data_IF_445469462154
#
_entry.id   IF_445469462154
#
_cell.length_a   1.000
_cell.length_b   1.000
_cell.length_c   1.000
_cell.angle_alpha   90.00
_cell.angle_beta   90.00
_cell.angle_gamma   90.00
#
_symmetry.space_group_name_H-M   'P 1'
#
loop_
_entity.id
_entity.type
_entity.pdbx_description
1 polymer ?
#
# COMPACT_ATOMS: atom_id res chain seq x y z
N UNK A 1 25.07 34.04 -8.74
CA UNK A 1 23.98 33.31 -8.36
C UNK A 1 23.00 34.28 -7.78
N UNK A 2 22.12 34.80 -9.05
CA UNK A 2 21.67 35.68 -8.75
C UNK A 2 20.25 35.53 -7.85
N UNK A 3 19.85 36.47 -7.29
CA UNK A 3 18.79 36.64 -6.46
C UNK A 3 17.76 36.44 -6.86
N UNK A 4 16.83 34.87 -6.69
CA UNK A 4 15.70 34.86 -7.41
C UNK A 4 14.07 35.79 -6.39
N UNK A 5 13.86 36.38 -7.00
CA UNK A 5 12.47 37.42 -6.08
C UNK A 5 11.30 36.32 -5.20
N UNK A 6 11.00 36.62 -4.39
CA UNK A 6 9.89 36.40 -3.38
C UNK A 6 8.44 35.73 -4.04
N UNK A 7 8.11 36.36 -4.90
CA UNK A 7 7.25 36.76 -6.05
C UNK A 7 7.71 35.60 -7.41
N UNK A 8 8.65 35.23 -7.76
CA UNK A 8 9.21 34.09 -8.56
C UNK A 8 9.16 33.05 -7.87
N UNK A 9 9.68 32.93 -6.72
CA UNK A 9 9.20 31.71 -6.04
C UNK A 9 7.81 31.41 -5.35
N UNK A 10 7.00 32.16 -5.29
CA UNK A 10 5.47 31.78 -5.24
C UNK A 10 5.42 31.82 -6.63
N UNK A 11 5.28 31.84 -7.87
CA UNK A 11 4.74 31.24 -9.51
C UNK A 11 5.37 29.76 -9.70
N UNK A 12 7.13 29.68 -9.54
CA UNK A 12 7.42 28.24 -9.48
C UNK A 12 6.43 27.08 -8.64
N UNK A 13 5.93 27.86 -7.13
CA UNK A 13 5.48 26.75 -6.07
C UNK A 13 4.17 26.43 -6.98
N UNK A 14 3.20 27.38 -7.96
CA UNK A 14 1.82 27.57 -8.20
C UNK A 14 1.89 26.01 -9.70
N UNK A 15 3.01 25.93 -10.11
CA UNK A 15 3.26 25.60 -11.55
C UNK A 15 2.61 23.32 -11.32
N UNK A 16 3.18 23.49 -10.14
CA UNK A 16 3.31 21.79 -10.06
C UNK A 16 1.97 21.43 -9.68
N UNK A 17 1.70 22.37 -8.78
CA UNK A 17 0.21 22.36 -8.01
C UNK A 17 -0.91 22.49 -9.42
N UNK A 18 -0.79 23.49 -9.99
CA UNK A 18 -1.77 23.37 -11.34
C UNK A 18 -1.41 22.57 -12.41
N UNK A 19 -0.32 21.54 -12.72
CA UNK A 19 -0.11 20.36 -13.22
C UNK A 19 -0.65 19.55 -12.55
N UNK A 20 -0.72 19.10 -11.61
CA UNK A 20 -1.44 18.11 -10.78
C UNK A 20 -3.15 18.45 -10.55
N UNK A 21 -3.39 19.27 -10.48
CA UNK A 21 -5.16 19.71 -10.70
C UNK A 21 -5.09 19.45 -11.99
N UNK A 22 -4.84 19.89 -13.12
CA UNK A 22 -4.98 19.33 -14.30
C UNK A 22 -5.49 18.45 -14.80
N UNK A 23 -4.18 17.50 -13.71
CA UNK A 23 -4.64 15.76 -14.23
C UNK A 23 -5.73 15.09 -13.88
N UNK A 24 -6.11 16.15 -12.73
CA UNK A 24 -7.68 15.40 -11.51
C UNK A 24 -8.66 16.00 -12.60
N UNK A 25 -8.66 17.16 -13.07
CA UNK A 25 -9.61 17.68 -13.85
C UNK A 25 -9.99 17.04 -15.17
N UNK A 26 -8.58 16.43 -16.18
CA UNK A 26 -8.86 15.52 -16.83
C UNK A 26 -9.00 14.24 -16.82
N UNK A 27 -9.66 13.89 -15.83
CA UNK A 27 -9.62 12.35 -15.45
C UNK A 27 -8.91 11.20 -15.45
N UNK A 28 -7.59 12.11 -14.70
CA UNK A 28 -6.29 11.28 -14.62
C UNK A 28 -5.59 11.41 -13.63
N UNK A 29 -5.42 9.96 -12.98
CA UNK A 29 -4.80 9.56 -11.39
C UNK A 29 -3.16 10.36 -11.60
N UNK A 30 -2.49 10.76 -10.73
CA UNK A 30 -1.11 10.57 -10.53
C UNK A 30 -0.45 9.46 -9.25
N UNK A 31 0.40 8.80 -9.82
CA UNK A 31 1.79 8.36 -9.09
C UNK A 31 2.72 8.90 -8.88
N UNK A 32 3.36 9.55 -8.05
CA UNK A 32 4.37 10.18 -7.60
C UNK A 32 5.13 9.21 -6.93
N UNK A 33 6.94 9.50 -7.22
CA UNK A 33 7.75 8.52 -6.34
C UNK A 33 8.30 9.45 -6.06
N UNK A 34 8.69 9.15 -4.87
CA UNK A 34 10.33 10.31 -3.69
C UNK A 34 10.97 8.88 -3.69
N UNK A 35 12.31 9.51 -4.10
CA UNK A 35 12.89 8.38 -4.07
C UNK A 35 14.50 9.30 -3.15
N UNK A 36 15.56 8.16 -2.94
CA UNK A 36 16.57 8.89 -2.19
C UNK A 36 16.65 8.31 -1.02
N UNK A 37 18.26 8.76 -0.28
CA UNK A 37 18.61 8.11 1.33
C UNK A 37 17.34 8.01 2.89
N UNK A 38 18.00 7.86 3.45
CA UNK A 38 17.06 7.66 4.71
C UNK A 38 17.35 9.02 5.34
N UNK A 39 16.41 9.79 6.11
CA UNK A 39 16.65 11.36 6.55
C UNK A 39 16.88 12.16 5.15
N UNK A 40 16.54 11.98 3.73
CA UNK A 40 17.05 13.22 3.18
C UNK A 40 15.39 14.06 2.77
N UNK A 41 14.61 13.90 3.54
CA UNK A 41 13.21 14.70 3.70
C UNK A 41 12.04 14.01 2.46
N UNK A 42 12.34 12.61 2.24
CA UNK A 42 11.12 12.00 1.11
C UNK A 42 9.47 11.90 2.08
N UNK A 43 9.57 11.64 3.23
CA UNK A 43 8.19 11.68 4.07
C UNK A 43 7.56 12.45 3.73
N UNK A 44 8.63 13.84 4.45
CA UNK A 44 8.13 15.33 4.79
C UNK A 44 7.35 15.88 3.40
N UNK A 45 8.41 15.76 2.32
CA UNK A 45 7.94 16.14 0.88
C UNK A 45 6.49 16.18 0.39
N UNK A 46 6.77 14.21 0.29
CA UNK A 46 5.24 13.52 0.06
C UNK A 46 3.78 14.15 0.79
N UNK A 47 4.20 14.01 1.96
CA UNK A 47 3.01 14.60 3.15
C UNK A 47 2.38 16.11 2.57
N UNK A 48 3.92 17.06 2.96
CA UNK A 48 3.67 18.20 2.34
C UNK A 48 2.79 18.61 0.58
N UNK A 49 3.55 17.46 -0.03
CA UNK A 49 2.83 17.69 -1.60
C UNK A 49 1.10 17.35 -1.67
N UNK A 50 1.27 16.26 -0.17
CA UNK A 50 -0.30 15.44 -0.37
C UNK A 50 -1.30 16.76 0.35
N UNK A 51 -0.90 17.52 1.42
CA UNK A 51 -1.41 18.73 1.82
C UNK A 51 -1.52 19.69 1.04
N UNK A 52 -1.12 20.26 0.20
CA UNK A 52 -0.99 21.26 -0.60
C UNK A 52 -2.27 20.58 -1.69
N UNK A 53 -2.36 19.64 -2.55
CA UNK A 53 -3.14 18.86 -3.12
C UNK A 53 -4.48 19.00 -2.98
N UNK A 54 -4.64 18.16 -1.42
CA UNK A 54 -6.19 17.61 -1.03
C UNK A 54 -6.43 18.46 -0.02
N UNK A 55 -7.57 19.50 -0.03
CA UNK A 55 -7.18 20.33 1.08
C UNK A 55 -7.60 19.37 2.77
N UNK A 56 -8.16 17.78 2.08
CA UNK A 56 -8.99 16.82 3.34
C UNK A 56 -7.86 16.42 3.61
N UNK A 57 -6.87 16.13 3.35
CA UNK A 57 -5.69 15.42 3.59
C UNK A 57 -5.70 15.29 5.36
N UNK A 58 -5.16 14.05 5.71
CA UNK A 58 -5.08 13.98 7.15
C UNK A 58 -4.02 12.74 7.03
N UNK A 59 -3.61 12.78 8.32
CA UNK A 59 -2.62 11.57 8.69
C UNK A 59 -3.03 10.13 8.69
N UNK A 60 -4.68 9.69 8.27
CA UNK A 60 -5.10 8.94 8.45
C UNK A 60 -5.28 7.78 6.96
N UNK A 61 -4.67 9.11 5.85
CA UNK A 61 -4.20 8.72 4.39
C UNK A 61 -2.59 8.51 4.36
N UNK A 62 -1.88 8.45 5.24
CA UNK A 62 -0.68 8.36 5.66
C UNK A 62 -0.28 6.63 6.05
N UNK A 63 0.11 5.67 4.84
CA UNK A 63 -0.25 4.37 5.16
C UNK A 63 1.64 3.51 4.92
N UNK A 64 1.82 2.94 6.00
CA UNK A 64 2.90 2.22 5.53
C UNK A 64 2.94 0.30 5.19
N UNK A 65 1.60 0.15 5.16
CA UNK A 65 1.14 -1.15 4.50
C UNK A 65 0.70 -1.12 3.44
N UNK A 66 0.53 -2.45 2.49
CA UNK A 66 -0.55 -2.94 1.40
C UNK A 66 -1.87 -2.81 1.98
N UNK A 67 -1.86 -3.42 2.74
CA UNK A 67 -3.17 -4.02 3.79
C UNK A 67 -4.10 -2.51 4.20
N UNK A 68 -3.37 -1.37 4.46
CA UNK A 68 -4.17 -0.02 4.74
C UNK A 68 -4.54 0.54 3.61
N UNK A 69 -3.02 0.46 2.97
CA UNK A 69 -3.49 1.01 1.06
C UNK A 69 -4.72 0.62 0.47
N UNK A 70 -4.78 -0.77 0.74
CA UNK A 70 -6.19 -1.38 -0.40
C UNK A 70 -7.71 -0.74 0.56
N UNK A 71 -7.11 -0.52 1.64
CA UNK A 71 -8.47 -0.27 2.78
C UNK A 71 -8.79 1.07 2.28
N UNK A 72 -8.03 2.27 2.23
CA UNK A 72 -8.14 3.15 1.49
C UNK A 72 -9.13 3.49 0.28
N UNK A 73 -7.99 2.70 -0.60
CA UNK A 73 -8.83 2.69 -1.88
C UNK A 73 -9.60 2.24 -2.41
N UNK A 74 -10.15 0.79 -1.51
CA UNK A 74 -11.41 0.36 -1.74
C UNK A 74 -12.56 0.98 -1.20
N UNK A 75 -12.12 1.77 -0.07
CA UNK A 75 -12.84 3.33 0.48
C UNK A 75 -13.41 4.40 -0.57
N UNK A 76 -14.70 5.00 0.09
CA UNK A 76 -15.50 6.02 -0.49
C UNK A 76 -14.24 7.27 -1.09
N UNK A 77 -13.52 7.20 -1.22
CA UNK A 77 -12.47 8.91 -0.86
C UNK A 77 -13.26 9.34 -2.52
N UNK A 78 -12.75 10.56 -2.03
CA UNK A 78 -13.25 11.35 -3.25
C UNK A 78 -12.35 11.56 -4.73
N UNK A 79 -12.73 12.16 -5.67
CA UNK A 79 -11.57 12.04 -6.47
C UNK A 79 -10.57 12.91 -6.69
N UNK A 80 -9.33 13.11 -6.49
CA UNK A 80 -8.47 13.92 -6.35
C UNK A 80 -7.84 13.70 -5.22
N UNK A 81 -8.27 12.61 -4.01
CA UNK A 81 -7.99 12.74 -2.84
C UNK A 81 -6.24 12.07 -3.03
N UNK A 82 -5.48 12.34 -2.17
CA UNK A 82 -4.06 11.94 -1.92
C UNK A 82 -3.85 10.60 -0.90
N UNK A 83 -3.19 9.17 -1.33
CA UNK A 83 -2.82 8.37 -0.23
C UNK A 83 -1.26 8.70 0.03
N UNK A 84 -0.61 8.59 0.81
CA UNK A 84 0.50 8.59 0.89
C UNK A 84 1.38 7.20 1.29
N UNK A 85 1.81 6.07 0.48
CA UNK A 85 2.56 5.25 1.15
C UNK A 85 3.99 5.61 1.56
N UNK A 86 4.37 5.54 2.85
CA UNK A 86 5.78 5.98 3.63
C UNK A 86 6.22 4.60 3.45
N UNK A 87 7.62 5.30 3.18
CA UNK A 87 8.44 3.68 3.35
C UNK A 87 8.21 2.32 2.85
N UNK A 88 7.56 2.35 1.67
CA UNK A 88 7.45 1.83 1.25
C UNK A 88 8.67 0.55 1.10
N UNK A 89 8.16 -0.51 1.67
CA UNK A 89 9.93 -1.61 1.51
C UNK A 89 11.19 -1.63 2.54
N UNK A 90 10.27 -0.77 3.51
CA UNK A 90 12.11 -0.60 4.80
C UNK A 90 11.36 -1.85 5.37
N UNK A 91 12.36 -2.46 6.16
CA UNK A 91 12.17 -3.99 6.89
C UNK A 91 11.71 -4.76 5.84
N UNK A 92 11.42 -4.62 4.67
CA UNK A 92 10.91 -6.45 3.81
C UNK A 92 12.14 -6.46 2.89
N UNK A 93 12.65 -8.07 2.81
CA UNK A 93 13.39 -8.38 2.27
C UNK A 93 13.32 -7.93 0.26
N UNK A 94 14.20 -7.34 -0.38
CA UNK A 94 14.27 -6.33 -1.54
C UNK A 94 13.25 -7.43 -2.40
N UNK A 95 12.56 -9.02 -2.34
CA UNK A 95 12.75 -9.69 -3.51
C UNK A 95 10.57 -9.92 -2.90
N UNK A 96 10.71 -9.44 -1.39
CA UNK A 96 9.08 -9.76 -1.25
C UNK A 96 8.43 -8.22 -1.26
N UNK A 97 9.05 -6.91 -1.61
CA UNK A 97 8.50 -5.88 -1.85
C UNK A 97 9.07 -6.02 -3.44
N UNK A 98 9.61 -6.13 -4.13
CA UNK A 98 8.76 -6.10 -5.23
C UNK A 98 7.75 -7.20 -5.63
N UNK A 99 7.52 -8.42 -5.13
CA UNK A 99 6.25 -9.10 -5.04
C UNK A 99 4.90 -7.86 -4.77
N UNK A 100 5.10 -7.12 -3.75
CA UNK A 100 4.39 -6.33 -3.11
C UNK A 100 4.29 -5.06 -3.62
N UNK A 101 5.02 -4.88 -4.22
CA UNK A 101 5.08 -3.52 -5.31
C UNK A 101 4.41 -3.75 -6.82
N UNK A 102 4.65 -5.55 -7.22
CA UNK A 102 3.91 -5.37 -8.23
C UNK A 102 2.33 -5.45 -8.28
N UNK A 103 2.15 -5.83 -6.63
CA UNK A 103 0.24 -6.32 -6.64
C UNK A 103 0.00 -4.74 -6.48
N UNK A 104 0.40 -3.85 -6.01
CA UNK A 104 0.17 -2.56 -5.64
C UNK A 104 -0.45 -1.76 -7.23
N UNK A 105 0.89 -2.26 -7.67
CA UNK A 105 0.94 -1.35 -9.01
C UNK A 105 -0.20 -2.24 -10.43
N UNK A 106 -0.12 -3.47 -10.13
CA UNK A 106 -1.52 -3.96 -10.76
C UNK A 106 -2.99 -3.53 -10.43
N UNK A 107 -2.87 -3.59 -9.27
CA UNK A 107 -4.45 -2.39 -8.46
C UNK A 107 -4.26 -1.28 -9.11
N UNK A 108 -3.58 -0.77 -9.16
CA UNK A 108 -3.20 0.93 -9.57
C UNK A 108 -3.53 1.26 -11.39
N UNK A 109 -3.18 0.14 -11.97
CA UNK A 109 -3.75 -0.06 -13.53
C UNK A 109 -4.76 -0.74 -13.56
N UNK A 110 -5.85 -1.30 -12.29
CA UNK A 110 -7.05 -1.92 -12.93
C UNK A 110 -8.04 -1.18 -11.69
N UNK A 111 -7.90 -0.32 -11.27
CA UNK A 111 -9.06 0.35 -10.15
C UNK A 111 -8.87 1.39 -10.20
N UNK A 112 -7.85 2.08 -10.49
CA UNK A 112 -7.30 3.48 -9.12
C UNK A 112 -7.79 4.65 -10.28
N UNK A 113 -7.40 4.74 -11.81
CA UNK A 113 -7.37 5.09 -13.14
C UNK A 113 -8.87 5.63 -12.95
N UNK A 114 -10.18 5.05 -12.46
CA UNK A 114 -11.45 4.95 -12.58
C UNK A 114 -11.82 6.23 -11.34
N UNK A 115 -11.48 5.67 -9.77
CA UNK A 115 -11.47 6.76 -9.09
C UNK A 115 -10.73 7.86 -9.14
N UNK A 116 -9.36 7.72 -9.71
CA UNK A 116 -8.89 9.53 -9.89
C UNK A 116 -7.93 9.38 -8.13
N UNK A 117 -7.78 8.61 -7.71
CA UNK A 117 -7.12 8.39 -6.51
C UNK A 117 -5.28 8.89 -6.61
N UNK A 118 -4.94 9.85 -5.97
CA UNK A 118 -3.26 9.99 -6.09
C UNK A 118 -2.57 9.33 -5.02
N UNK A 119 -1.73 8.67 -5.85
CA UNK A 119 -1.17 8.05 -4.91
C UNK A 119 0.55 8.35 -4.74
N UNK A 120 1.30 8.95 -3.15
CA UNK A 120 2.62 9.12 -3.64
C UNK A 120 3.47 8.19 -2.38
N UNK A 121 4.37 7.84 -3.08
CA UNK A 121 5.09 6.43 -2.65
C UNK A 121 6.75 6.97 -2.65
N UNK A 122 7.01 6.64 -0.97
CA UNK A 122 8.67 6.50 -0.82
C UNK A 122 9.39 5.39 -0.80
N UNK A 123 10.78 5.67 -1.71
CA UNK A 123 11.25 4.31 -1.17
C UNK A 123 13.04 4.85 -1.22
N UNK A 124 13.95 4.15 -0.49
CA UNK A 124 15.09 4.36 -0.52
C UNK A 124 15.53 4.33 -2.10
N UNK A 125 15.46 3.42 -3.28
CA UNK A 125 15.99 3.68 -4.46
C UNK A 125 14.88 3.23 -5.31
N UNK A 126 14.86 3.75 -7.18
CA UNK A 126 13.60 2.99 -7.94
C UNK A 126 14.09 1.77 -8.17
N UNK A 127 14.59 1.16 -8.07
CA UNK A 127 14.94 -0.70 -8.13
C UNK A 127 14.03 -1.31 -6.89
N UNK A 128 13.77 -0.74 -6.14
CA UNK A 128 12.64 -1.48 -5.33
C UNK A 128 11.08 -1.66 -6.09
N UNK A 129 10.79 -1.05 -7.07
CA UNK A 129 10.05 -1.10 -8.09
C UNK A 129 9.88 -1.72 -9.37
N UNK A 130 9.55 -3.04 -9.35
CA UNK A 130 9.73 -3.71 -10.78
C UNK A 130 9.45 -2.64 -11.94
N UNK A 131 10.20 -3.26 -12.39
CA UNK A 131 10.68 -2.32 -14.10
C UNK A 131 9.35 -2.02 -14.85
N UNK A 132 8.26 -3.17 -14.94
CA UNK A 132 6.89 -2.94 -15.79
C UNK A 132 5.86 -1.86 -14.73
N UNK A 133 6.48 -1.91 -13.32
CA UNK A 133 5.38 -1.18 -12.35
C UNK A 133 5.97 0.20 -12.89
N UNK A 134 7.55 0.47 -13.00
CA UNK A 134 7.96 1.85 -13.13
C UNK A 134 7.38 2.58 -14.33
N UNK A 135 7.07 1.98 -15.38
CA UNK A 135 6.17 2.90 -16.49
C UNK A 135 5.11 3.19 -15.44
N UNK A 136 4.04 2.96 -15.03
CA UNK A 136 2.60 3.79 -14.46
C UNK A 136 3.26 4.85 -13.49
N UNK A 137 4.66 4.97 -13.03
CA UNK A 137 4.76 6.58 -12.32
C UNK A 137 4.61 7.66 -13.10
N UNK A 138 4.67 9.20 -12.77
CA UNK A 138 4.24 10.05 -13.63
C UNK A 138 5.03 11.12 -13.49
N UNK A 139 5.78 10.99 -12.22
CA UNK A 139 6.62 11.78 -11.85
C UNK A 139 7.73 11.41 -10.77
N UNK A 140 8.62 11.76 -10.87
CA UNK A 140 9.90 11.05 -9.44
C UNK A 140 10.07 12.32 -9.28
N UNK A 141 10.82 12.51 -7.86
CA UNK A 141 11.56 13.78 -6.65
C UNK A 141 12.58 12.28 -6.14
N UNK A 142 13.64 13.64 -6.77
CA UNK A 142 15.16 12.27 -6.18
C UNK A 142 15.58 13.33 -5.55
N UNK A 143 16.23 12.73 -3.83
CA UNK A 143 16.55 13.92 -2.76
C UNK A 143 17.59 14.35 -3.26
N UNK A 144 17.78 15.54 -2.74
CA UNK A 144 19.96 16.19 -3.14
C UNK A 144 20.48 15.69 -1.50
N UNK A 145 21.27 16.43 -1.35
CA UNK A 145 21.99 16.46 -0.35
C UNK A 145 21.68 17.57 0.68
N UNK A 146 20.58 18.52 0.27
CA UNK A 146 19.80 19.50 1.09
C UNK A 146 18.82 18.77 1.18
N UNK A 147 18.16 18.59 2.58
CA UNK A 147 16.88 17.86 2.74
C UNK A 147 15.33 18.81 2.38
N UNK A 148 14.42 17.99 1.39
CA UNK A 148 13.22 18.56 1.25
C UNK A 148 13.52 19.11 -0.53
N UNK A 149 14.65 19.70 -0.88
CA UNK A 149 15.23 19.79 -2.06
C UNK A 149 15.16 18.62 -3.19
N UNK A 150 14.62 18.73 -4.28
CA UNK A 150 14.19 17.32 -4.76
C UNK A 150 14.42 17.68 -5.92
N UNK A 151 15.29 16.74 -7.31
CA UNK A 151 15.42 16.66 -8.70
C UNK A 151 13.90 16.15 -9.08
N UNK A 152 13.11 17.34 -9.40
CA UNK A 152 11.85 16.51 -10.51
C UNK A 152 12.03 16.33 -11.99
N UNK A 153 11.52 15.03 -12.56
CA UNK A 153 11.87 14.43 -13.20
C UNK A 153 9.74 14.22 -13.79
N UNK A 154 9.22 14.40 -14.86
CA UNK A 154 8.60 13.75 -15.11
C UNK A 154 8.55 12.82 -16.09
N UNK A 155 8.01 11.64 -15.56
CA UNK A 155 8.22 10.60 -16.63
C UNK A 155 7.02 9.97 -17.84
N UNK A 156 7.50 9.75 -18.95
CA UNK A 156 6.67 9.56 -20.36
C UNK A 156 7.35 8.30 -21.15
N UNK A 157 6.09 7.64 -21.60
CA UNK A 157 6.50 6.65 -22.04
C UNK A 157 7.62 6.62 -22.98
N UNK A 158 8.53 5.48 -23.29
CA UNK A 158 9.67 5.73 -24.39
C UNK A 158 9.07 4.60 -25.56
N UNK A 159 9.19 5.37 -26.38
CA UNK A 159 8.06 4.46 -27.75
C UNK A 159 9.73 3.55 -28.20
N UNK A 160 10.36 3.73 -28.22
CA UNK A 160 11.42 3.88 -28.63
C UNK A 160 12.50 2.30 -28.16
N UNK A 161 12.80 2.66 -26.27
CA UNK A 161 12.90 1.74 -25.68
C UNK A 161 11.97 1.60 -24.40
N UNK A 162 10.63 0.72 -24.57
CA UNK A 162 9.56 0.88 -23.69
C UNK A 162 10.25 0.31 -22.13
N UNK A 163 11.33 -0.62 -22.21
CA UNK A 163 11.81 -0.95 -20.79
C UNK A 163 12.15 -0.12 -19.89
N UNK A 164 13.02 1.67 -20.71
CA UNK A 164 13.52 2.58 -19.85
C UNK A 164 12.43 4.14 -20.09
N UNK A 165 11.48 4.37 -19.92
CA UNK A 165 10.80 5.25 -19.50
C UNK A 165 11.64 7.18 -19.69
N UNK A 166 11.08 7.63 -20.19
CA UNK A 166 11.75 8.80 -20.48
C UNK A 166 11.74 9.69 -19.40
N UNK A 167 12.69 10.20 -18.41
CA UNK A 167 12.68 11.35 -17.23
C UNK A 167 13.45 12.43 -17.40
N UNK A 168 11.79 13.58 -17.72
CA UNK A 168 12.38 14.84 -18.08
C UNK A 168 12.38 15.79 -17.00
N UNK A 169 13.00 16.72 -17.33
CA UNK A 169 12.28 17.97 -16.36
C UNK A 169 11.43 18.50 -17.24
N UNK A 170 10.52 19.37 -15.97
CA UNK A 170 9.45 19.67 -16.71
C UNK A 170 10.04 21.26 -17.67
N UNK A 171 9.34 21.77 -18.40
CA UNK A 171 9.53 22.76 -19.09
C UNK A 171 8.12 23.83 -19.05
N UNK A 172 8.21 25.14 -18.78
CA UNK A 172 7.22 25.89 -18.34
C UNK A 172 7.32 27.45 -18.66
N UNK A 173 5.89 28.22 -19.46
CA UNK A 173 6.33 29.39 -19.94
C UNK A 173 6.09 30.28 -18.96
N UNK A 174 6.88 31.45 -18.84
CA UNK A 174 6.96 32.57 -18.30
C UNK A 174 7.04 33.62 -18.86
N UNK A 175 5.68 34.20 -19.30
CA UNK A 175 5.53 35.27 -20.34
C UNK A 175 5.75 34.30 -21.58
N UNK A 176 6.92 35.31 -22.36
CA UNK A 176 7.73 34.60 -23.74
C UNK A 176 8.57 34.05 -23.42
N UNK A 177 9.09 33.68 -22.42
CA UNK A 177 10.36 32.62 -22.60
C UNK A 177 10.00 31.39 -21.46
N UNK A 178 10.66 30.06 -21.96
CA UNK A 178 10.61 28.96 -21.51
C UNK A 178 11.51 28.20 -20.43
N UNK A 179 11.58 27.86 -19.06
CA UNK A 179 12.02 28.09 -18.14
C UNK A 179 12.19 26.17 -17.95
N UNK A 180 13.52 25.59 -17.88
CA UNK A 180 13.32 24.19 -17.25
C UNK A 180 13.46 24.31 -15.72
N UNK A 181 12.35 23.78 -15.17
CA UNK A 181 12.72 23.54 -13.85
C UNK A 181 12.86 22.19 -13.22
N UNK A 182 14.32 22.01 -12.74
CA UNK A 182 15.26 21.14 -12.24
C UNK A 182 14.91 20.62 -10.98
N UNK A 183 14.37 21.79 -9.59
CA UNK A 183 14.82 21.10 -8.49
C UNK A 183 13.08 21.80 -8.38
N UNK A 184 13.32 21.30 -7.21
CA UNK A 184 11.71 21.80 -5.99
C UNK A 184 12.32 21.92 -4.95
N UNK A 185 11.71 22.54 -4.05
CA UNK A 185 12.07 22.76 -2.20
C UNK A 185 10.59 22.66 -1.87
N UNK A 186 10.63 21.66 -1.05
CA UNK A 186 9.41 21.58 0.01
C UNK A 186 9.68 22.32 1.35
N UNK A 187 8.83 22.95 1.85
CA UNK A 187 8.65 23.26 3.06
C UNK A 187 7.96 22.10 4.00
N UNK A 188 8.29 22.27 5.16
CA UNK A 188 7.79 21.14 5.77
C UNK A 188 6.18 21.40 5.80
N UNK A 189 5.44 20.08 6.45
CA UNK A 189 3.80 19.70 6.30
C UNK A 189 3.53 20.88 7.32
N UNK A 190 2.06 21.17 8.17
CA UNK A 190 1.70 21.86 8.86
C UNK A 190 2.50 21.02 10.07
N UNK A 191 2.66 21.82 11.15
CA UNK A 191 3.25 21.27 12.54
C UNK A 191 2.04 19.93 13.10
N UNK A 192 0.79 19.97 13.18
CA UNK A 192 -0.34 19.54 13.38
C UNK A 192 -0.05 18.09 12.95
N UNK A 193 -0.14 17.96 11.41
CA UNK A 193 0.01 16.82 10.79
C UNK A 193 1.24 16.29 10.54
N UNK A 194 2.11 17.54 11.11
CA UNK A 194 3.51 16.67 11.24
C UNK A 194 3.98 15.56 12.50
N UNK A 195 3.14 16.51 13.70
CA UNK A 195 3.46 15.45 15.07
C UNK A 195 2.23 14.55 15.06
N UNK A 196 1.43 14.23 14.49
CA UNK A 196 -0.19 13.16 14.49
C UNK A 196 0.91 12.10 13.58
N UNK A 197 1.32 12.85 12.13
CA UNK A 197 2.56 11.82 10.93
C UNK A 197 3.38 11.05 12.22
N UNK A 198 4.19 11.86 13.11
CA UNK A 198 5.45 11.19 13.86
C UNK A 198 4.78 10.33 14.73
N UNK A 199 4.03 10.56 15.80
CA UNK A 199 3.65 9.13 16.17
C UNK A 199 2.72 8.26 15.56
N UNK A 200 1.94 8.18 15.04
CA UNK A 200 2.02 7.06 13.44
C UNK A 200 2.89 6.51 13.43
N UNK A 201 4.15 7.17 13.20
CA UNK A 201 5.04 6.48 12.65
C UNK A 201 6.09 5.66 13.50
N UNK A 202 6.32 6.56 14.62
CA UNK A 202 6.64 5.49 15.36
C UNK A 202 6.05 4.30 16.39
N UNK A 203 4.54 4.22 16.54
CA UNK A 203 3.89 3.35 16.58
C UNK A 203 3.74 2.58 16.09
N UNK A 204 4.43 2.52 14.57
CA UNK A 204 4.28 1.18 13.55
C UNK A 204 5.57 0.81 13.47
N UNK A 205 6.10 1.95 13.63
CA UNK A 205 7.83 0.92 13.51
C UNK A 205 8.02 0.11 14.83
N UNK A 206 7.68 0.44 16.10
CA UNK A 206 8.02 0.13 17.47
C UNK A 206 7.11 -1.24 17.05
N UNK A 207 5.65 -1.76 16.92
CA UNK A 207 4.91 -2.45 16.50
C UNK A 207 5.85 -3.50 15.44
N UNK A 208 6.29 -3.11 14.56
CA UNK A 208 6.93 -3.95 13.79
C UNK A 208 8.47 -4.25 14.15
N UNK A 209 9.06 -3.27 15.11
CA UNK A 209 10.41 -4.20 15.92
C UNK A 209 10.02 -5.67 16.51
N UNK A 210 8.91 -5.26 17.26
CA UNK A 210 8.45 -6.22 17.90
C UNK A 210 8.29 -7.56 16.96
N UNK A 211 7.68 -7.34 16.08
CA UNK A 211 7.25 -8.10 15.45
C UNK A 211 8.33 -8.95 14.61
N UNK A 212 9.52 -8.67 14.47
CA UNK A 212 10.53 -8.88 13.87
C UNK A 212 11.39 -9.59 15.12
N UNK A 213 11.36 -9.14 16.29
CA UNK A 213 12.24 -9.75 17.12
C UNK A 213 11.36 -11.38 17.69
N UNK A 214 10.46 -11.04 17.61
CA UNK A 214 9.21 -12.48 17.85
C UNK A 214 9.33 -13.70 16.73
N UNK A 215 9.72 -12.83 15.37
CA UNK A 215 10.47 -13.97 14.22
C UNK A 215 11.88 -14.35 14.71
N UNK A 216 12.65 -13.63 15.08
CA UNK A 216 14.02 -13.72 15.28
C UNK A 216 14.34 -15.06 16.53
N UNK A 217 13.70 -14.78 17.85
CA UNK A 217 13.04 -15.45 18.62
C UNK A 217 12.55 -17.65 18.18
N UNK A 218 11.26 -16.89 17.57
CA UNK A 218 11.47 -18.18 17.04
C UNK A 218 12.76 -18.83 16.04
N UNK A 219 13.04 -18.33 15.43
CA UNK A 219 14.36 -18.52 14.66
C UNK A 219 15.30 -19.08 15.29
N UNK A 220 15.57 -18.30 16.65
CA UNK A 220 16.90 -18.61 17.64
C UNK A 220 16.23 -20.40 17.94
N UNK A 221 15.11 -20.53 18.47
CA UNK A 221 14.22 -21.47 19.01
C UNK A 221 14.38 -22.77 18.50
N UNK A 222 14.59 -22.42 17.16
CA UNK A 222 14.73 -23.46 15.85
C UNK A 222 12.75 -23.93 15.56
N UNK A 223 12.17 -23.26 15.68
CA UNK A 223 10.44 -23.46 15.69
C UNK A 223 10.22 -22.45 14.11
N UNK A 224 11.13 -21.93 14.19
CA UNK A 224 11.04 -20.93 12.27
C UNK A 224 11.43 -22.02 11.51
N UNK A 225 11.90 -21.75 10.23
CA UNK A 225 13.18 -22.21 9.16
C UNK A 225 12.60 -21.64 8.10
N UNK A 226 13.77 -20.95 7.57
CA UNK A 226 13.02 -20.10 6.37
C UNK A 226 14.09 -20.76 4.99
N UNK A 227 12.77 -21.41 3.97
CA UNK A 227 12.88 -21.76 3.03
C UNK A 227 12.58 -20.95 2.08
N UNK A 228 13.60 -20.48 0.89
CA UNK A 228 12.67 -19.72 -0.31
C UNK A 228 12.89 -18.25 0.13
N UNK A 229 13.15 -17.84 1.35
CA UNK A 229 13.03 -16.36 1.70
C UNK A 229 11.33 -16.75 2.32
N UNK A 230 10.43 -17.40 2.40
CA UNK A 230 9.20 -17.51 3.27
C UNK A 230 9.43 -18.52 4.65
N UNK A 231 9.18 -17.97 5.62
CA UNK A 231 8.73 -18.83 6.97
C UNK A 231 8.42 -19.95 7.01
N UNK A 232 9.06 -21.32 7.14
CA UNK A 232 8.40 -22.84 7.13
C UNK A 232 8.18 -23.37 8.27
N UNK A 233 7.65 -24.10 8.73
CA UNK A 233 7.23 -25.07 9.90
C UNK A 233 7.85 -26.75 9.50
N UNK A 234 8.82 -26.93 10.55
CA UNK A 234 9.61 -28.58 10.08
C UNK A 234 7.96 -29.03 10.88
N UNK A 235 8.13 -30.05 10.39
CA UNK A 235 7.03 -31.22 10.41
C UNK A 235 7.27 -32.34 9.69
N UNK A 236 7.30 -32.90 11.19
CA UNK A 236 7.28 -34.51 10.88
C UNK A 236 6.14 -35.56 10.94
N UNK A 237 6.07 -36.48 9.77
CA UNK A 237 4.79 -37.45 9.85
C UNK A 237 4.37 -37.89 10.70
N UNK A 238 3.24 -38.23 11.26
CA UNK A 238 2.55 -38.98 12.53
C UNK A 238 2.27 -40.46 11.77
N UNK A 239 1.88 -40.62 10.74
CA UNK A 239 1.97 -41.88 10.00
C UNK A 239 3.24 -42.28 9.52
N UNK A 240 4.09 -42.10 8.42
CA UNK A 240 5.07 -42.58 8.01
C UNK A 240 6.54 -42.22 9.06
N UNK A 241 6.49 -41.20 9.28
CA UNK A 241 7.41 -40.76 10.15
C UNK A 241 8.64 -39.55 9.01
N UNK A 242 7.91 -39.39 7.87
CA UNK A 242 8.79 -38.70 6.97
C UNK A 242 8.89 -36.71 7.63
N UNK A 243 9.74 -36.73 7.40
CA UNK A 243 10.04 -34.78 7.57
C UNK A 243 10.25 -33.87 6.58
N UNK A 244 9.62 -32.57 6.75
CA UNK A 244 9.74 -31.64 5.69
C UNK A 244 9.22 -30.73 6.27
N UNK A 245 9.64 -29.49 5.42
CA UNK A 245 9.45 -27.75 5.71
C UNK A 245 8.80 -27.65 5.29
N UNK A 246 6.96 -27.30 5.71
CA UNK A 246 6.02 -26.59 5.38
C UNK A 246 6.03 -25.34 5.23
N UNK A 247 5.60 -24.49 4.10
CA UNK A 247 5.80 -23.26 3.77
C UNK A 247 4.13 -22.63 3.98
N UNK A 248 3.80 -23.52 3.92
CA UNK A 248 1.89 -23.23 3.30
C UNK A 248 1.28 -22.42 4.63
N UNK A 249 0.31 -21.88 4.66
CA UNK A 249 -0.32 -21.27 5.18
C UNK A 249 -1.48 -21.61 6.04
N UNK A 250 -2.06 -23.22 6.24
CA UNK A 250 -3.11 -23.76 6.50
C UNK A 250 -2.52 -24.76 7.69
N UNK A 251 -3.19 -25.01 8.72
CA UNK A 251 -3.00 -25.73 9.59
C UNK A 251 -2.91 -27.20 9.16
N UNK A 252 -3.48 -27.60 8.04
CA UNK A 252 -3.24 -28.98 7.59
C UNK A 252 -2.61 -29.25 5.93
N UNK A 253 -1.12 -30.13 6.21
CA UNK A 253 -0.41 -29.97 5.44
C UNK A 253 -0.87 -31.79 4.98
N UNK A 254 -0.17 -31.99 3.71
CA UNK A 254 -0.38 -33.37 3.36
C UNK A 254 1.47 -33.97 3.02
N UNK A 255 1.21 -34.90 3.56
CA UNK A 255 2.68 -35.60 4.01
C UNK A 255 2.90 -35.78 2.26
N UNK A 256 4.44 -35.31 1.68
CA UNK A 256 5.08 -35.54 0.69
C UNK A 256 5.16 -37.18 -0.03
N UNK A 257 5.53 -38.15 1.17
CA UNK A 257 5.90 -39.33 1.11
C UNK A 257 4.56 -40.20 1.52
N UNK A 258 3.92 -39.68 2.31
CA UNK A 258 2.39 -40.99 2.14
C UNK A 258 1.13 -40.08 1.76
N UNK A 259 1.20 -38.98 1.64
CA UNK A 259 -0.03 -38.28 1.53
C UNK A 259 -1.13 -38.20 2.53
N UNK A 260 -0.65 -38.32 4.09
CA UNK A 260 -0.71 -38.13 5.15
C UNK A 260 -1.54 -36.89 5.48
N UNK A 261 -2.70 -36.44 6.63
CA UNK A 261 -2.30 -35.52 6.56
C UNK A 261 -2.37 -35.29 8.03
N UNK A 262 -1.61 -34.40 8.09
CA UNK A 262 -0.72 -33.76 9.00
C UNK A 262 -0.91 -32.32 9.52
N UNK A 263 -1.39 -32.46 10.66
CA UNK A 263 -1.47 -31.00 11.89
C UNK A 263 -0.72 -30.30 11.89
N UNK A 264 -0.35 -29.35 11.56
CA UNK A 264 0.61 -27.86 11.67
C UNK A 264 0.42 -27.14 12.99
N UNK A 265 0.34 -27.26 13.99
CA UNK A 265 0.62 -26.60 15.46
C UNK A 265 0.94 -25.03 15.34
N UNK A 266 1.72 -24.83 14.53
CA UNK A 266 2.32 -23.16 14.54
C UNK A 266 2.03 -21.75 13.50
N UNK A 267 0.84 -23.01 12.81
CA UNK A 267 0.09 -21.94 12.13
C UNK A 267 -1.01 -21.60 12.30
N UNK A 268 -1.37 -20.10 12.89
CA UNK A 268 -1.98 -19.53 13.29
C UNK A 268 -3.21 -19.55 11.95
N UNK A 269 -4.13 -19.80 12.38
CA UNK A 269 -5.28 -19.76 11.18
C UNK A 269 -5.64 -18.82 10.75
N UNK A 270 -5.23 -18.21 9.84
CA UNK A 270 -5.68 -17.45 9.43
C UNK A 270 -7.55 -16.91 9.44
N UNK A 271 -8.12 -16.41 10.15
CA UNK A 271 -9.65 -15.93 10.38
C UNK A 271 -10.12 -16.81 9.40
N UNK A 272 -11.49 -17.31 8.82
CA UNK A 272 -11.66 -17.50 7.52
C UNK A 272 -12.52 -15.68 7.51
N UNK A 273 -11.87 -15.24 6.14
CA UNK A 273 -12.55 -13.74 5.60
C UNK A 273 -13.28 -14.26 4.43
N UNK A 274 -14.85 -15.13 5.33
CA UNK A 274 -16.11 -15.31 4.65
C UNK A 274 -16.82 -14.23 5.02
N UNK A 275 -18.29 -14.64 4.44
CA UNK A 275 -19.60 -13.86 4.14
C UNK A 275 -20.39 -14.39 5.21
N UNK A 276 -20.62 -14.58 6.52
CA UNK A 276 -21.70 -14.56 7.17
C UNK A 276 -23.14 -14.75 6.70
N UNK A 277 -23.45 -16.14 6.08
CA UNK A 277 -24.88 -16.24 5.95
C UNK A 277 -26.01 -17.03 6.96
N UNK A 278 -27.28 -16.60 6.57
CA UNK A 278 -28.17 -17.00 7.66
C UNK A 278 -29.25 -17.68 6.66
N UNK A 279 -29.32 -19.33 6.80
CA UNK A 279 -30.39 -19.87 6.47
C UNK A 279 -32.25 -19.64 6.35
N UNK A 280 -32.52 -19.42 5.73
CA UNK A 280 -33.77 -19.23 5.28
C UNK A 280 -34.86 -20.09 5.94
N UNK A 281 -34.61 -21.66 6.07
CA UNK A 281 -35.08 -22.77 6.21
C UNK A 281 -35.06 -22.95 7.98
N UNK A 282 -33.90 -23.01 8.43
CA UNK A 282 -34.13 -23.38 9.68
C UNK A 282 -33.36 -22.63 10.35
N UNK A 283 -33.43 -21.11 10.35
CA UNK A 283 -32.02 -19.93 11.28
C UNK A 283 -30.43 -20.60 11.32
N UNK A 284 -29.98 -21.44 10.51
CA UNK A 284 -28.85 -21.39 10.62
C UNK A 284 -27.46 -20.77 10.12
N UNK A 285 -26.71 -20.03 11.43
CA UNK A 285 -26.19 -19.33 10.59
C UNK A 285 -24.23 -19.96 10.38
N UNK A 286 -23.71 -19.70 9.30
CA UNK A 286 -22.28 -20.21 9.39
C UNK A 286 -21.85 -19.16 8.34
N UNK A 287 -19.92 -18.84 8.67
CA UNK A 287 -19.31 -18.44 7.47
C UNK A 287 -18.99 -18.76 6.28
N UNK A 288 -19.36 -18.41 5.10
CA UNK A 288 -19.29 -18.86 3.66
C UNK A 288 -18.10 -18.41 3.43
N UNK A 289 -16.97 -19.30 3.35
CA UNK A 289 -15.71 -18.95 2.72
C UNK A 289 -15.55 -19.25 1.04
N UNK A 290 -16.82 -19.60 0.29
CA UNK A 290 -16.89 -20.03 -1.05
C UNK A 290 -17.09 -18.50 -1.90
N UNK A 291 -16.69 -18.64 -3.04
CA UNK A 291 -17.10 -17.58 -4.38
C UNK A 291 -18.19 -17.58 -4.67
N UNK A 292 -19.71 -18.57 -4.45
CA UNK A 292 -20.50 -18.42 -5.60
C UNK A 292 -21.73 -18.02 -5.11
N UNK A 293 -22.33 -17.71 -5.83
CA UNK A 293 -23.41 -16.97 -5.48
C UNK A 293 -24.91 -17.60 -4.70
N UNK A 294 -24.51 -18.91 -4.41
CA UNK A 294 -25.05 -19.85 -4.07
C UNK A 294 -24.23 -21.23 -3.26
N UNK A 295 -25.49 -21.23 -1.93
CA UNK A 295 -24.78 -22.67 -1.11
C UNK A 295 -26.14 -23.34 -0.57
N UNK A 296 -25.08 -24.16 -0.21
CA UNK A 296 -26.10 -25.43 0.74
C UNK A 296 -26.28 -25.11 2.36
N UNK A 297 -27.26 -25.16 2.80
CA UNK A 297 -27.10 -24.58 4.02
C UNK A 297 -26.47 -26.26 4.88
N UNK A 298 -25.19 -26.29 5.76
CA UNK A 298 -24.72 -27.75 6.03
C UNK A 298 -25.75 -28.10 7.52
N UNK A 299 -26.43 -27.59 7.92
CA UNK A 299 -27.74 -27.55 8.73
C UNK A 299 -28.98 -28.76 8.28
N UNK A 300 -29.58 -27.92 7.34
CA UNK A 300 -30.95 -28.32 6.90
C UNK A 300 -31.25 -28.72 5.20
N UNK A 301 -29.60 -28.69 4.53
CA UNK A 301 -29.50 -28.91 3.09
C UNK A 301 -30.69 -28.22 2.24
N UNK A 302 -30.94 -26.92 2.81
CA UNK A 302 -31.55 -26.18 2.84
C UNK A 302 -31.16 -24.65 1.79
N UNK A 303 -31.29 -24.15 0.47
CA UNK A 303 -30.94 -23.78 -0.67
C UNK A 303 -30.43 -22.35 0.15
N UNK A 304 -29.36 -21.83 0.09
CA UNK A 304 -28.94 -20.30 0.42
C UNK A 304 -28.10 -19.27 -0.32
N UNK A 305 -28.72 -18.12 -0.45
CA UNK A 305 -28.17 -17.48 -1.57
C UNK A 305 -26.86 -16.60 -0.91
N UNK A 306 -25.70 -16.06 -1.09
CA UNK A 306 -24.88 -15.46 -0.29
C UNK A 306 -24.59 -14.31 -0.38
N UNK A 307 -25.35 -13.49 -1.12
CA UNK A 307 -25.47 -12.17 -1.62
C UNK A 307 -27.15 -11.88 -0.65
N UNK A 308 -27.85 -11.92 -1.09
CA UNK A 308 -29.13 -12.21 -0.39
C UNK A 308 -29.75 -12.43 1.57
N UNK A 309 -28.68 -13.74 1.52
CA UNK A 309 -29.07 -13.87 2.83
C UNK A 309 -27.47 -13.64 4.24
N UNK A 310 -27.16 -12.58 3.22
CA UNK A 310 -25.93 -12.14 3.91
C UNK A 310 -26.58 -11.81 5.40
N UNK A 311 -26.01 -12.10 6.68
CA UNK A 311 -26.18 -11.08 7.84
C UNK A 311 -25.29 -9.34 7.55
N UNK A 312 -26.13 -8.54 7.30
CA UNK A 312 -25.62 -7.23 8.12
C UNK A 312 -25.12 -7.53 9.26
N UNK A 313 -24.04 -6.54 9.36
CA UNK A 313 -23.66 -6.29 10.69
C UNK A 313 -24.55 -5.33 11.48
N UNK A 314 -25.06 -5.72 12.91
CA UNK A 314 -26.08 -5.18 13.61
C UNK A 314 -25.24 -4.12 14.09
N UNK A 315 -25.47 -2.82 13.55
CA UNK A 315 -24.34 -1.75 14.00
C UNK A 315 -24.78 -1.17 15.76
N UNK A 316 -23.97 -0.63 16.36
CA UNK A 316 -24.17 -0.71 17.71
C UNK A 316 -24.75 0.65 17.60
N UNK A 317 -26.30 0.41 17.41
CA UNK A 317 -26.98 1.80 17.74
C UNK A 317 -27.07 2.32 19.56
N UNK A 318 -26.27 3.17 19.47
CA UNK A 318 -26.38 4.41 20.72
C UNK A 318 -27.11 5.07 20.69
N UNK A 319 -28.80 4.77 21.25
CA UNK A 319 -29.71 5.82 21.46
C UNK A 319 -28.88 6.72 22.35
N UNK A 320 -29.59 7.92 22.02
CA UNK A 320 -29.68 9.25 23.25
C UNK A 320 -30.67 9.70 22.84
N UNK A 321 -31.88 9.72 23.41
CA UNK A 321 -33.06 10.53 23.37
C UNK A 321 -34.04 10.34 24.52
N UNK A 322 -34.07 11.65 25.47
CA UNK A 322 -35.14 11.58 26.28
C UNK A 322 -34.49 11.57 27.90
N UNK A 323 -34.46 12.33 28.94
CA UNK A 323 -34.97 13.65 29.21
C UNK A 323 -34.28 14.80 29.13
#
# INVERSE_FOLDING_TARGET
>A
MENMSEDDSLKNSVWLLQWIRNRIRKNRNLIALFIGDTGSGKSMSAIRLAERVDPNFSVERIVFTVKDFLELVNSDLPAGSVIVFDDAGLGINARLWQETSARIFGMLTQGFRYKQILTFITVPDETFIERQSRKLVHIRFEATDVQGLMKMKLLSRNTFNPEHPLAKFPRIHRGISEITVKMVKFKLPSEDLRGKYETKKKEHMEARFKEFQEELNLLDEGKLIIKNGKPAVHVRCDECGYEWDYSGSRSMARCPNCDHRVYVAEVQEKEPTGTRVKCRHCGYEWMYTGGAKRTVCPNCEGYVNTGKDKKENDGMEGGVGGD
#
